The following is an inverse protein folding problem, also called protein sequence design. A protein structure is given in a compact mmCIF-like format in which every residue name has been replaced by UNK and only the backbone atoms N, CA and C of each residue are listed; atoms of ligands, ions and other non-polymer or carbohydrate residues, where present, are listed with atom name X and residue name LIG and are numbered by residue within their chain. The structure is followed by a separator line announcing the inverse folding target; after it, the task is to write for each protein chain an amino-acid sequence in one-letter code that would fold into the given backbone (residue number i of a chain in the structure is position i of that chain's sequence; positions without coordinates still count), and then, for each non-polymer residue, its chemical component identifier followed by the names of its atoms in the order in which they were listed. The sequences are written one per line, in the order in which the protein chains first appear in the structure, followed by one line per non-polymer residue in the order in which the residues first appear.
data_IF_329167663244
#
_entry.id   IF_329167663244
#
_cell.length_a   1.000
_cell.length_b   1.000
_cell.length_c   1.000
_cell.angle_alpha   90.00
_cell.angle_beta   90.00
_cell.angle_gamma   90.00
#
_symmetry.space_group_name_H-M   'P 1'
#
loop_
_entity.id
_entity.type
_entity.pdbx_description
1 polymer ?
#
# COMPACT_ATOMS: atom_id res chain seq x y z
N UNK A 1 -26.34 -15.75 11.46
CA UNK A 1 -25.36 -14.46 10.91
C UNK A 1 -25.58 -14.37 9.02
N UNK A 2 -26.06 -13.04 9.00
CA UNK A 2 -26.46 -13.03 7.72
C UNK A 2 -25.35 -13.23 6.78
N UNK A 3 -25.82 -13.92 5.55
CA UNK A 3 -24.33 -14.00 5.06
C UNK A 3 -24.14 -12.62 4.36
N UNK A 4 -23.05 -12.26 4.38
CA UNK A 4 -22.24 -10.86 3.41
C UNK A 4 -22.41 -11.25 2.55
N UNK A 5 -23.04 -10.53 1.56
CA UNK A 5 -23.02 -11.12 0.34
C UNK A 5 -21.22 -10.80 0.31
N UNK A 6 -20.44 -11.81 -0.83
CA UNK A 6 -19.39 -11.56 -1.53
C UNK A 6 -19.21 -10.38 -1.95
N UNK A 7 -18.55 -9.17 -1.71
CA UNK A 7 -17.76 -7.97 -2.36
C UNK A 7 -17.50 -8.31 -4.33
N UNK A 8 -17.57 -8.28 -4.92
CA UNK A 8 -17.27 -8.30 -6.45
C UNK A 8 -16.19 -6.74 -6.99
N UNK A 9 -14.61 -7.30 -6.53
CA UNK A 9 -13.53 -6.50 -7.04
C UNK A 9 -13.05 -6.99 -8.56
N UNK A 10 -13.02 -5.68 -9.12
CA UNK A 10 -12.32 -5.26 -10.38
C UNK A 10 -10.83 -5.01 -10.16
N UNK A 11 -9.98 -5.46 -10.85
CA UNK A 11 -8.58 -4.62 -10.90
C UNK A 11 -8.26 -3.98 -12.29
N UNK A 12 -7.64 -3.13 -12.33
CA UNK A 12 -6.97 -1.99 -13.16
C UNK A 12 -5.59 -1.85 -13.65
N UNK A 13 -4.94 -2.58 -13.98
CA UNK A 13 -3.47 -2.98 -13.85
C UNK A 13 -3.11 -3.91 -13.30
N UNK A 14 -2.18 -4.96 -13.98
CA UNK A 14 -1.83 -6.42 -13.26
C UNK A 14 -0.32 -6.00 -13.44
N UNK A 15 0.33 -4.89 -12.42
CA UNK A 15 1.58 -4.95 -12.07
C UNK A 15 1.90 -5.72 -11.23
N UNK A 16 2.75 -4.77 -9.66
CA UNK A 16 3.17 -5.52 -9.15
C UNK A 16 2.12 -5.74 -7.74
N UNK A 17 1.42 -4.26 -7.69
CA UNK A 17 0.41 -3.75 -6.92
C UNK A 17 -0.97 -4.77 -7.51
N UNK A 18 -1.60 -4.83 -8.49
CA UNK A 18 -2.60 -5.18 -8.97
C UNK A 18 -2.48 -6.56 -9.02
N UNK A 19 -1.65 -7.50 -9.02
CA UNK A 19 -1.36 -8.57 -9.14
C UNK A 19 -1.08 -9.49 -7.80
N UNK A 20 -0.44 -8.80 -6.99
CA UNK A 20 -0.25 -8.81 -5.30
C UNK A 20 -1.75 -8.59 -4.84
N UNK A 21 -2.30 -7.73 -4.82
CA UNK A 21 -3.98 -7.42 -4.30
C UNK A 21 -4.82 -8.31 -5.23
N UNK A 22 -4.73 -8.94 -6.44
CA UNK A 22 -5.75 -10.06 -6.03
C UNK A 22 -5.03 -11.34 -5.65
N UNK A 23 -3.79 -11.95 -5.28
CA UNK A 23 -3.25 -12.94 -4.54
C UNK A 23 -3.49 -12.82 -3.10
N UNK A 24 -3.60 -11.30 -2.57
CA UNK A 24 -4.33 -11.16 -1.02
C UNK A 24 -5.91 -11.21 -0.91
N UNK A 25 -6.54 -10.85 -2.25
CA UNK A 25 -7.87 -11.03 -2.01
C UNK A 25 -8.38 -12.26 -2.16
N UNK A 26 -8.02 -13.37 -2.96
CA UNK A 26 -7.58 -14.68 -2.69
C UNK A 26 -8.02 -15.54 -1.44
N UNK A 27 -7.03 -14.42 -0.51
CA UNK A 27 -6.99 -15.01 0.69
C UNK A 27 -8.00 -14.10 1.86
N UNK A 28 -8.96 -13.28 0.95
CA UNK A 28 -9.80 -13.00 2.34
C UNK A 28 -11.59 -13.46 1.96
N UNK A 29 -12.26 -13.99 2.88
CA UNK A 29 -13.46 -13.99 3.02
C UNK A 29 -14.38 -12.97 2.67
N UNK A 30 -15.38 -13.11 1.87
CA UNK A 30 -16.32 -12.06 1.59
C UNK A 30 -16.04 -10.95 0.55
N UNK A 31 -14.84 -11.59 -0.67
CA UNK A 31 -14.34 -11.22 -1.32
C UNK A 31 -13.86 -12.13 -2.73
N UNK A 32 -14.43 -11.64 -3.90
CA UNK A 32 -14.28 -12.12 -5.55
C UNK A 32 -14.00 -10.88 -6.13
N UNK A 33 -12.75 -11.35 -6.63
CA UNK A 33 -11.70 -10.80 -8.25
C UNK A 33 -12.70 -11.58 -9.04
N UNK A 34 -13.69 -10.57 -9.83
CA UNK A 34 -14.27 -11.25 -11.02
C UNK A 34 -13.98 -10.97 -11.88
N UNK A 35 -13.11 -9.62 -12.33
CA UNK A 35 -12.49 -9.01 -13.74
C UNK A 35 -11.41 -8.00 -13.44
N UNK A 36 -10.36 -8.56 -14.20
CA UNK A 36 -8.93 -7.70 -14.19
C UNK A 36 -8.98 -6.90 -15.72
N UNK A 37 -8.42 -5.96 -15.62
CA UNK A 37 -7.80 -5.68 -17.32
C UNK A 37 -6.37 -5.19 -16.97
N UNK A 38 -5.60 -4.97 -17.90
CA UNK A 38 -4.39 -4.40 -18.14
C UNK A 38 -4.14 -4.22 -19.69
N UNK A 39 -4.21 -3.12 -20.24
CA UNK A 39 -3.84 -2.73 -21.96
C UNK A 39 -2.68 -3.60 -22.27
N UNK A 40 -2.03 -4.33 -21.70
CA UNK A 40 -0.44 -4.82 -22.17
C UNK A 40 -0.73 -5.93 -22.19
N UNK A 41 -0.96 -7.02 -20.82
CA UNK A 41 -1.21 -8.03 -20.08
C UNK A 41 -2.33 -8.50 -20.66
N UNK A 42 -1.56 -10.03 -21.39
CA UNK A 42 -2.72 -11.13 -21.92
C UNK A 42 -2.97 -12.43 -20.81
N UNK A 43 -3.93 -12.70 -20.86
CA UNK A 43 -4.72 -13.27 -19.71
C UNK A 43 -3.28 -14.62 -19.70
N UNK A 44 -2.76 -15.54 -20.32
CA UNK A 44 -1.57 -16.47 -20.54
C UNK A 44 -0.65 -15.33 -19.57
N UNK A 45 -0.11 -14.61 -19.99
CA UNK A 45 1.15 -13.77 -18.84
C UNK A 45 0.61 -13.49 -17.98
N UNK A 46 -0.67 -12.99 -17.55
CA UNK A 46 -1.17 -13.03 -16.32
C UNK A 46 -0.84 -14.49 -15.43
N UNK A 47 -1.19 -15.49 -15.99
CA UNK A 47 -1.45 -16.82 -15.62
C UNK A 47 0.06 -17.19 -15.14
N UNK A 48 1.56 -16.79 -16.15
CA UNK A 48 2.47 -16.77 -15.97
C UNK A 48 2.82 -16.17 -14.43
N UNK A 49 2.63 -14.76 -14.41
CA UNK A 49 2.74 -13.89 -13.89
C UNK A 49 2.89 -14.12 -11.93
N UNK A 50 1.27 -14.58 -12.40
CA UNK A 50 0.87 -15.06 -10.76
C UNK A 50 2.15 -16.41 -10.36
N UNK A 51 2.10 -17.51 -11.61
CA UNK A 51 2.92 -18.84 -10.95
C UNK A 51 4.46 -18.56 -10.40
N UNK A 52 4.67 -17.29 -10.83
CA UNK A 52 6.35 -17.46 -10.69
C UNK A 52 6.82 -16.06 -10.22
N UNK A 53 7.14 -15.83 -8.87
CA UNK A 53 7.42 -14.32 -8.27
C UNK A 53 8.79 -14.20 -7.60
N UNK A 54 9.91 -13.48 -8.11
CA UNK A 54 10.92 -13.67 -7.70
C UNK A 54 11.01 -12.95 -6.34
N UNK A 55 10.11 -12.34 -5.86
CA UNK A 55 10.00 -12.15 -4.30
C UNK A 55 9.26 -13.08 -3.65
N UNK A 56 7.88 -12.92 -3.92
CA UNK A 56 6.97 -13.95 -3.23
C UNK A 56 7.10 -15.17 -3.43
N UNK A 57 7.90 -16.20 -4.46
CA UNK A 57 7.91 -17.33 -4.98
C UNK A 57 6.67 -17.67 -5.67
N UNK A 58 6.41 -19.30 -5.66
CA UNK A 58 5.63 -19.66 -6.46
C UNK A 58 4.31 -19.98 -6.03
N UNK A 59 3.57 -19.60 -6.76
CA UNK A 59 1.81 -19.65 -6.35
C UNK A 59 1.88 -21.00 -6.04
N UNK A 60 1.05 -21.31 -5.06
CA UNK A 60 0.39 -22.42 -4.50
C UNK A 60 -0.75 -23.34 -4.89
N UNK A 61 -1.46 -22.47 -5.88
CA UNK A 61 -2.78 -22.92 -5.93
C UNK A 61 -2.59 -23.49 -7.53
N UNK A 62 -3.96 -23.53 -8.59
CA UNK A 62 -3.60 -23.88 -9.49
C UNK A 62 -4.01 -22.79 -10.63
N UNK A 63 -2.79 -22.57 -11.89
CA UNK A 63 -2.96 -21.37 -12.71
C UNK A 63 -3.31 -21.78 -14.09
N UNK A 64 -4.04 -21.44 -14.79
CA UNK A 64 -4.19 -21.44 -15.95
C UNK A 64 -4.74 -20.63 -16.94
N UNK A 65 -4.86 -20.31 -18.12
CA UNK A 65 -5.86 -19.57 -19.01
C UNK A 65 -6.36 -19.82 -20.04
N UNK A 66 -7.38 -19.48 -20.51
CA UNK A 66 -8.46 -19.71 -21.66
C UNK A 66 -8.42 -18.02 -22.25
N UNK A 67 -8.85 -17.88 -23.46
CA UNK A 67 -8.94 -16.69 -24.51
C UNK A 67 -9.71 -16.04 -23.45
N UNK A 68 -9.93 -14.97 -23.46
CA UNK A 68 -10.37 -13.68 -22.17
C UNK A 68 -10.08 -14.04 -20.90
N UNK A 69 -10.07 -14.97 -20.54
CA UNK A 69 -10.08 -15.77 -18.99
C UNK A 69 -8.77 -15.99 -18.38
N UNK A 70 -8.91 -15.83 -17.21
CA UNK A 70 -7.49 -16.16 -16.32
C UNK A 70 -8.53 -17.29 -15.21
N UNK A 71 -7.64 -18.55 -15.09
CA UNK A 71 -8.44 -19.57 -14.10
C UNK A 71 -7.44 -19.81 -12.99
N UNK A 72 -7.88 -19.64 -11.79
CA UNK A 72 -7.43 -19.87 -10.41
C UNK A 72 -7.93 -20.27 -9.40
N UNK A 73 -7.43 -21.64 -9.22
CA UNK A 73 -8.42 -22.75 -8.47
C UNK A 73 -9.82 -22.98 -8.64
N UNK A 74 -9.91 -22.96 -10.07
CA UNK A 74 -10.83 -23.09 -10.99
C UNK A 74 -12.05 -21.95 -10.89
N UNK A 75 -11.75 -21.17 -10.40
CA UNK A 75 -12.56 -19.62 -10.47
C UNK A 75 -12.08 -19.27 -11.78
N UNK A 76 -12.93 -18.57 -12.59
CA UNK A 76 -12.94 -18.21 -13.97
C UNK A 76 -13.14 -16.30 -13.60
N UNK A 77 -11.33 -15.69 -14.25
CA UNK A 77 -11.81 -14.34 -14.01
C UNK A 77 -11.91 -13.96 -15.19
N UNK A 78 -12.27 -13.00 -16.14
CA UNK A 78 -12.60 -11.96 -16.94
C UNK A 78 -11.60 -11.28 -16.94
N UNK A 79 -11.02 -11.11 -18.01
CA UNK A 79 -9.57 -10.40 -18.51
C UNK A 79 -10.03 -9.43 -20.16
N UNK A 80 -9.58 -7.96 -19.75
CA UNK A 80 -9.75 -7.04 -20.56
C UNK A 80 -8.41 -6.84 -20.61
N UNK A 81 -8.29 -5.97 -22.21
CA UNK A 81 -7.14 -5.50 -22.58
C UNK A 81 -7.43 -4.01 -22.90
N UNK A 82 -7.83 -3.08 -22.08
CA UNK A 82 -8.95 -1.89 -22.46
C UNK A 82 -7.52 -0.14 -22.42
N UNK A 83 -8.01 0.17 -23.08
CA UNK A 83 -6.75 1.43 -22.89
C UNK A 83 -7.89 2.60 -21.90
N UNK A 84 -8.91 2.18 -23.02
CA UNK A 84 -9.63 4.19 -22.01
C UNK A 84 -10.95 2.86 -20.75
N UNK A 85 -10.68 2.76 -19.41
CA UNK A 85 -11.36 2.50 -18.48
C UNK A 85 -13.23 2.76 -18.59
N UNK A 86 -13.45 3.82 -19.86
CA UNK A 86 -14.80 3.73 -19.81
C UNK A 86 -14.95 2.15 -20.75
N UNK A 87 -14.78 1.38 -21.41
CA UNK A 87 -15.10 0.39 -21.99
C UNK A 87 -14.79 -0.63 -21.65
N UNK A 88 -14.24 -1.04 -20.60
CA UNK A 88 -14.19 -1.86 -19.53
C UNK A 88 -15.33 -2.69 -18.72
N UNK A 89 -16.19 -3.40 -19.15
CA UNK A 89 -18.21 -3.62 -18.79
C UNK A 89 -17.72 -3.77 -17.40
N UNK A 90 -17.29 -2.97 -16.29
CA UNK A 90 -17.51 -3.09 -15.19
C UNK A 90 -19.19 -3.32 -14.02
N UNK A 91 -19.99 -2.95 -15.12
CA UNK A 91 -21.48 -2.74 -14.41
C UNK A 91 -22.10 -4.08 -15.34
N UNK A 92 -21.54 -4.78 -16.58
CA UNK A 92 -22.15 -5.74 -17.21
C UNK A 92 -21.50 -7.12 -16.21
N UNK A 93 -20.26 -6.78 -15.75
CA UNK A 93 -19.52 -7.89 -14.71
C UNK A 93 -20.08 -7.88 -13.59
N UNK A 94 -20.87 -7.07 -12.90
CA UNK A 94 -21.02 -6.92 -11.20
C UNK A 94 -20.35 -6.55 -10.30
N UNK A 95 -19.37 -5.77 -10.89
CA UNK A 95 -18.20 -4.66 -10.04
C UNK A 95 -18.87 -4.01 -9.14
N UNK A 96 -18.19 -4.15 -7.73
CA UNK A 96 -18.59 -3.11 -6.65
C UNK A 96 -17.28 -2.20 -6.76
N UNK A 97 -16.60 -2.84 -6.82
CA UNK A 97 -14.93 -2.24 -6.20
C UNK A 97 -14.47 -1.94 -7.39
N UNK A 98 -13.55 -1.21 -7.90
CA UNK A 98 -12.60 -1.26 -8.43
C UNK A 98 -10.70 -0.79 -8.04
N UNK A 99 -10.06 -1.65 -8.05
CA UNK A 99 -8.50 -1.41 -7.59
C UNK A 99 -7.89 -0.78 -8.59
N UNK A 100 -7.34 0.53 -8.40
CA UNK A 100 -6.97 1.20 -9.89
C UNK A 100 -5.86 0.97 -9.30
N UNK A 101 -4.55 -0.45 -9.77
CA UNK A 101 -3.54 -0.56 -9.91
C UNK A 101 -2.67 0.35 -10.95
N UNK A 102 -2.77 0.80 -12.09
CA UNK A 102 -2.29 1.17 -13.36
C UNK A 102 -1.26 2.69 -12.61
N UNK A 103 -1.79 3.00 -11.70
CA UNK A 103 -0.95 4.67 -11.29
C UNK A 103 -1.09 6.04 -12.37
N UNK A 104 -1.99 5.46 -13.16
CA UNK A 104 -2.27 6.33 -14.31
C UNK A 104 -3.43 6.79 -14.00
N UNK A 105 -4.76 6.77 -13.62
CA UNK A 105 -5.71 7.60 -12.98
C UNK A 105 -5.88 7.53 -11.66
N UNK A 106 -4.77 8.56 -11.15
CA UNK A 106 -4.95 9.23 -9.77
C UNK A 106 -5.86 10.36 -9.03
N UNK A 107 -6.76 10.90 -9.82
CA UNK A 107 -7.07 12.00 -9.56
C UNK A 107 -9.08 11.66 -9.56
N UNK A 108 -9.52 12.12 -8.81
CA UNK A 108 -11.05 12.03 -9.19
C UNK A 108 -11.73 11.89 -10.58
N UNK A 109 -11.11 13.00 -11.23
CA UNK A 109 -11.29 13.08 -12.82
C UNK A 109 -11.45 11.77 -13.45
N UNK A 110 -9.78 11.71 -13.23
CA UNK A 110 -9.73 10.31 -14.37
C UNK A 110 -9.99 9.13 -13.58
N UNK A 111 -10.08 8.92 -12.50
CA UNK A 111 -11.08 7.62 -11.82
C UNK A 111 -12.19 7.60 -12.02
N UNK A 112 -12.46 8.42 -12.18
CA UNK A 112 -13.83 8.90 -13.01
C UNK A 112 -14.82 8.03 -13.95
N UNK A 113 -13.84 7.38 -14.79
CA UNK A 113 -13.81 6.35 -15.70
C UNK A 113 -14.53 5.26 -15.40
N UNK A 114 -14.41 4.72 -14.54
CA UNK A 114 -14.73 3.51 -13.92
C UNK A 114 -15.64 3.77 -13.27
N UNK A 115 -16.62 4.71 -12.70
CA UNK A 115 -17.97 4.97 -12.41
C UNK A 115 -18.38 4.81 -13.65
N UNK A 116 -18.22 5.42 -14.21
CA UNK A 116 -18.74 6.03 -16.09
C UNK A 116 -19.21 4.47 -16.30
N UNK A 117 -18.50 3.33 -16.33
CA UNK A 117 -18.16 2.16 -17.25
C UNK A 117 -18.82 0.73 -16.07
N UNK A 118 -19.76 1.62 -14.96
CA UNK A 118 -20.63 1.08 -13.93
C UNK A 118 -20.09 0.45 -12.69
N UNK A 119 -18.65 0.94 -12.38
CA UNK A 119 -18.43 0.35 -11.06
C UNK A 119 -18.89 1.25 -9.87
N UNK A 120 -19.22 0.56 -8.56
CA UNK A 120 -19.55 1.44 -8.03
C UNK A 120 -18.82 2.80 -7.06
N UNK A 121 -17.88 1.90 -6.64
CA UNK A 121 -16.53 2.52 -6.11
C UNK A 121 -15.29 2.26 -6.64
N UNK A 122 -14.47 3.29 -6.28
CA UNK A 122 -12.92 3.18 -6.90
C UNK A 122 -12.11 3.78 -5.73
N UNK A 123 -10.95 2.39 -5.39
CA UNK A 123 -9.89 2.84 -4.84
C UNK A 123 -8.73 2.76 -5.09
N UNK A 124 -7.92 4.24 -5.30
CA UNK A 124 -6.98 4.31 -5.75
C UNK A 124 -5.75 4.04 -5.36
N UNK A 125 -4.63 3.01 -5.80
CA UNK A 125 -3.75 2.40 -4.95
C UNK A 125 -2.19 3.63 -5.09
N UNK A 126 -2.89 4.42 -5.28
CA UNK A 126 -1.82 5.51 -4.75
C UNK A 126 -2.18 6.68 -4.53
N UNK A 127 -0.91 7.57 -3.77
CA UNK A 127 -1.20 9.01 -3.17
C UNK A 127 -2.17 9.28 -4.10
N UNK A 128 -3.32 10.32 -4.14
CA UNK A 128 -3.80 11.13 -4.89
C UNK A 128 -4.13 12.53 -4.57
N UNK A 129 -3.74 13.78 -5.61
CA UNK A 129 -3.94 14.85 -5.06
C UNK A 129 -5.32 15.17 -4.51
N UNK A 130 -6.16 14.91 -5.02
CA UNK A 130 -7.88 15.88 -4.60
C UNK A 130 -8.65 14.44 -4.20
N UNK A 131 -8.92 13.26 -4.40
CA UNK A 131 -9.52 11.83 -3.49
C UNK A 131 -9.36 11.95 -2.14
N UNK A 132 -9.97 11.54 -1.27
CA UNK A 132 -9.95 11.67 0.23
C UNK A 132 -8.92 10.56 0.25
N UNK A 133 -7.88 10.38 1.33
CA UNK A 133 -6.88 9.11 1.53
C UNK A 133 -7.17 8.97 2.83
N UNK A 134 -7.20 7.60 2.85
CA UNK A 134 -7.11 6.39 4.14
C UNK A 134 -6.00 5.55 4.45
N UNK A 135 -5.82 5.50 5.58
CA UNK A 135 -4.98 4.05 5.91
C UNK A 135 -6.06 3.65 6.95
N UNK A 136 -5.40 2.46 7.20
CA UNK A 136 -6.07 1.60 7.89
C UNK A 136 -5.85 1.66 9.53
N UNK A 137 -6.70 1.60 10.49
CA UNK A 137 -5.81 1.93 11.73
C UNK A 137 -5.71 3.38 12.02
N UNK A 138 -5.88 4.28 11.28
CA UNK A 138 -5.39 5.60 11.30
C UNK A 138 -6.92 6.55 10.91
N UNK A 139 -7.39 6.57 10.08
CA UNK A 139 -8.52 7.30 9.53
C UNK A 139 -10.00 7.08 9.06
N UNK A 140 -9.68 5.18 9.03
CA UNK A 140 -10.83 4.72 8.23
C UNK A 140 -12.13 4.78 8.49
N UNK A 141 -12.44 5.39 9.66
CA UNK A 141 -13.84 5.71 10.32
C UNK A 141 -13.92 7.25 9.75
N UNK A 142 -13.36 7.69 9.21
CA UNK A 142 -13.74 9.21 8.20
C UNK A 142 -14.70 8.77 7.09
N UNK A 143 -14.54 7.19 6.47
CA UNK A 143 -15.26 7.25 5.30
C UNK A 143 -16.89 7.42 5.32
N UNK A 144 -17.37 7.72 4.56
CA UNK A 144 -18.77 8.19 4.28
C UNK A 144 -18.86 7.31 3.13
N UNK A 145 -20.55 6.80 2.93
CA UNK A 145 -20.60 6.08 1.54
C UNK A 145 -20.96 7.01 0.06
N UNK A 146 -21.03 8.18 0.56
CA UNK A 146 -21.29 9.26 -0.78
C UNK A 146 -19.93 9.13 -1.25
N UNK A 147 -18.69 8.89 -0.26
CA UNK A 147 -17.42 8.68 -1.38
C UNK A 147 -16.99 7.81 -2.27
N UNK A 148 -17.40 7.72 -3.36
CA UNK A 148 -17.15 7.12 -4.51
C UNK A 148 -15.87 6.85 -4.77
N UNK A 149 -14.58 7.64 -5.22
CA UNK A 149 -13.55 7.59 -5.24
C UNK A 149 -12.41 8.13 -4.21
N UNK A 150 -11.75 7.26 -3.56
CA UNK A 150 -11.12 7.19 -2.53
C UNK A 150 -9.34 6.86 -2.92
N UNK A 151 -8.52 6.78 -1.96
CA UNK A 151 -7.18 6.66 -1.82
C UNK A 151 -6.49 5.44 -1.28
N UNK A 152 -6.27 4.47 -1.21
CA UNK A 152 -4.86 3.99 0.26
C UNK A 152 -3.40 4.46 0.01
N UNK A 153 -3.33 6.17 -0.34
CA UNK A 153 -2.11 6.63 -0.29
C UNK A 153 -0.90 5.47 -0.61
N UNK A 154 -0.18 5.86 0.17
CA UNK A 154 1.44 5.20 -0.69
C UNK A 154 1.62 3.92 0.52
N UNK A 155 2.76 3.07 0.39
CA UNK A 155 2.96 1.93 0.89
C UNK A 155 3.89 2.56 2.17
N UNK A 156 4.69 3.58 1.89
CA UNK A 156 5.59 4.44 2.82
C UNK A 156 4.28 5.48 3.74
N UNK A 157 3.44 5.82 3.39
CA UNK A 157 2.40 6.60 4.58
C UNK A 157 1.69 5.22 5.42
N UNK A 158 1.32 4.31 4.67
CA UNK A 158 0.51 3.46 5.46
C UNK A 158 1.78 2.59 6.35
N UNK A 159 3.18 2.59 6.29
CA UNK A 159 3.79 2.54 7.58
C UNK A 159 4.42 3.56 8.47
N UNK A 160 4.14 5.12 8.01
CA UNK A 160 4.63 6.16 8.67
C UNK A 160 3.55 6.58 9.17
N UNK A 161 2.02 6.63 8.73
CA UNK A 161 1.25 7.11 9.51
C UNK A 161 0.32 6.45 10.96
N UNK A 162 0.77 4.90 11.04
CA UNK A 162 0.24 3.97 12.38
C UNK A 162 1.18 4.26 13.79
N UNK A 163 2.39 4.50 12.81
CA UNK A 163 3.53 4.23 13.95
C UNK A 163 3.64 6.13 14.64
N UNK A 164 3.39 7.03 13.68
CA UNK A 164 3.22 8.68 14.04
C UNK A 164 2.08 8.80 14.91
N UNK A 165 0.47 8.15 14.36
CA UNK A 165 -0.45 7.99 15.27
C UNK A 165 -0.04 7.70 16.39
N UNK A 166 0.74 6.37 16.67
CA UNK A 166 1.08 5.64 17.90
C UNK A 166 1.60 6.93 18.73
N UNK A 167 2.47 7.45 18.32
CA UNK A 167 3.73 8.36 18.96
C UNK A 167 2.94 9.83 19.38
N UNK A 168 2.05 10.08 18.34
CA UNK A 168 1.81 11.56 18.57
C UNK A 168 0.39 11.28 19.97
N UNK A 169 -0.79 10.58 19.80
CA UNK A 169 -1.39 10.11 20.58
C UNK A 169 -1.05 9.61 22.17
N UNK A 170 0.47 9.31 22.68
CA UNK A 170 0.79 8.82 23.62
C UNK A 170 1.92 10.28 23.96
N UNK A 171 2.78 10.85 23.42
CA UNK A 171 3.63 11.40 23.57
C UNK A 171 3.80 13.37 22.93
N UNK A 172 2.78 13.11 21.64
CA UNK A 172 2.95 14.79 21.04
C UNK A 172 4.05 14.34 19.96
N UNK A 173 3.69 14.42 18.81
CA UNK A 173 5.14 15.07 18.21
C UNK A 173 4.88 16.49 17.99
N UNK A 174 5.79 17.12 18.15
CA UNK A 174 6.20 18.90 17.73
C UNK A 174 6.53 18.63 16.31
N UNK A 175 7.92 18.31 15.83
CA UNK A 175 7.85 18.01 14.41
C UNK A 175 9.15 17.10 14.15
N UNK A 176 9.44 16.80 13.00
CA UNK A 176 10.09 15.32 12.51
C UNK A 176 10.34 15.38 11.14
N UNK A 177 11.36 14.61 10.56
CA UNK A 177 12.32 14.56 9.26
C UNK A 177 11.67 12.87 9.25
N UNK A 178 10.74 12.62 8.06
CA UNK A 178 11.36 10.76 7.81
C UNK A 178 12.05 10.88 6.50
N UNK A 179 12.92 9.68 6.91
CA UNK A 179 14.00 9.14 5.53
C UNK A 179 13.11 7.58 5.55
N UNK A 180 12.74 7.39 4.09
CA UNK A 180 12.76 6.14 4.12
C UNK A 180 13.77 5.55 2.96
N UNK A 181 14.12 4.30 3.41
CA UNK A 181 15.46 3.91 3.07
C UNK A 181 14.41 2.81 1.91
N UNK A 182 14.08 2.77 0.73
CA UNK A 182 13.06 2.30 -0.13
C UNK A 182 14.16 1.33 -1.03
N UNK A 183 13.03 -0.01 -1.65
CA UNK A 183 13.97 -1.19 -2.30
C UNK A 183 13.01 -0.38 -4.05
N UNK A 184 13.98 -1.11 -4.56
CA UNK A 184 13.66 -0.32 -6.35
C UNK A 184 12.11 -0.80 -6.77
N UNK A 185 11.19 0.24 -7.21
CA UNK A 185 10.25 -0.23 -8.09
C UNK A 185 10.58 -0.38 -9.62
N UNK A 186 9.43 -0.91 -10.42
CA UNK A 186 8.86 -1.26 -11.57
C UNK A 186 9.40 0.21 -12.87
N UNK A 187 9.10 1.40 -11.90
CA UNK A 187 9.53 2.99 -12.61
C UNK A 187 10.44 3.31 -12.61
N UNK A 188 11.71 2.16 -11.62
CA UNK A 188 13.08 2.82 -12.12
C UNK A 188 13.59 2.18 -13.47
N UNK A 189 15.09 2.70 -13.60
CA UNK A 189 15.62 2.48 -14.63
C UNK A 189 16.84 1.18 -14.37
N UNK A 190 17.00 -0.25 -14.96
CA UNK A 190 17.73 -0.71 -14.77
C UNK A 190 19.40 -0.77 -15.04
N UNK A 191 19.08 0.11 -16.28
CA UNK A 191 20.53 0.83 -16.88
C UNK A 191 20.24 2.21 -16.82
N UNK A 192 21.42 2.53 -16.94
CA UNK A 192 21.80 4.50 -16.72
C UNK A 192 20.47 4.58 -18.40
N UNK A 193 19.60 5.25 -18.42
CA UNK A 193 18.96 6.23 -19.04
C UNK A 193 18.05 7.28 -19.13
N UNK A 194 17.67 8.11 -19.90
CA UNK A 194 16.40 8.93 -20.17
C UNK A 194 15.68 9.22 -19.03
N UNK A 195 15.46 10.38 -18.18
CA UNK A 195 14.46 10.71 -17.30
C UNK A 195 13.93 12.47 -17.81
N UNK A 196 12.86 12.71 -17.91
CA UNK A 196 13.04 14.16 -18.63
C UNK A 196 12.89 14.89 -17.17
N UNK A 197 11.94 14.24 -15.97
CA UNK A 197 11.21 14.75 -14.54
C UNK A 197 12.73 14.66 -13.42
N UNK A 198 13.27 13.66 -13.68
CA UNK A 198 14.02 13.04 -12.33
C UNK A 198 15.35 12.24 -13.00
N UNK A 199 16.41 13.09 -12.92
CA UNK A 199 17.66 12.85 -14.02
C UNK A 199 18.35 11.27 -12.72
N UNK A 200 17.99 11.79 -11.59
CA UNK A 200 18.49 10.77 -10.87
C UNK A 200 17.71 9.17 -10.81
N UNK A 201 16.11 9.25 -10.94
CA UNK A 201 15.60 8.12 -11.22
C UNK A 201 16.19 7.89 -12.51
N UNK A 202 16.58 7.92 -13.65
CA UNK A 202 17.03 8.14 -14.69
C UNK A 202 18.83 6.70 -14.47
N UNK A 203 18.83 6.47 -13.41
CA UNK A 203 20.11 6.44 -13.26
C UNK A 203 19.92 4.34 -12.83
N UNK A 204 21.02 3.71 -12.93
CA UNK A 204 20.85 2.10 -12.86
C UNK A 204 20.63 2.13 -11.20
N UNK A 205 19.43 1.25 -10.98
CA UNK A 205 18.82 0.82 -9.39
C UNK A 205 19.51 -0.19 -8.91
N UNK A 206 19.97 -0.70 -9.81
CA UNK A 206 20.77 -2.16 -8.89
C UNK A 206 21.93 -1.83 -8.64
N UNK A 207 22.56 -0.67 -8.95
CA UNK A 207 24.36 -0.50 -8.51
C UNK A 207 24.32 1.50 -8.15
N UNK A 208 22.88 1.85 -7.59
CA UNK A 208 23.17 2.71 -7.17
C UNK A 208 22.13 3.02 -5.56
N UNK A 209 23.08 3.96 -4.79
CA UNK A 209 21.90 4.90 -3.65
C UNK A 209 21.07 5.88 -4.31
N UNK A 210 20.38 5.94 -4.82
CA UNK A 210 19.44 7.19 -4.93
C UNK A 210 18.89 8.60 -4.73
N UNK A 211 18.83 9.27 -3.64
CA UNK A 211 18.09 10.23 -3.56
C UNK A 211 16.98 10.68 -4.75
N UNK A 212 15.57 10.15 -3.19
CA UNK A 212 14.59 11.05 -4.52
C UNK A 212 13.59 11.53 -3.45
N UNK A 213 12.33 12.48 -3.91
CA UNK A 213 11.62 13.24 -3.47
C UNK A 213 10.58 11.96 -2.62
N UNK A 214 9.93 12.75 -1.81
CA UNK A 214 8.36 11.60 -0.90
C UNK A 214 7.24 13.03 -0.75
N UNK A 215 6.22 12.05 -1.31
CA UNK A 215 5.15 12.82 -0.73
C UNK A 215 4.64 12.03 1.00
N UNK A 216 5.21 10.92 1.14
CA UNK A 216 4.57 10.36 2.08
C UNK A 216 4.74 11.20 3.39
N UNK A 217 5.18 11.71 4.02
CA UNK A 217 5.27 12.75 5.43
C UNK A 217 4.49 13.55 4.98
N UNK A 218 4.61 14.32 4.19
CA UNK A 218 3.30 15.32 3.89
C UNK A 218 1.99 14.64 3.65
N UNK A 219 1.75 13.01 3.58
CA UNK A 219 0.52 12.81 3.21
C UNK A 219 -0.13 12.27 4.89
N UNK A 220 0.77 12.17 5.77
CA UNK A 220 0.55 12.03 6.99
C UNK A 220 -0.41 13.22 7.54
N UNK A 221 -0.02 14.08 7.12
CA UNK A 221 -0.84 15.38 7.82
C UNK A 221 -2.62 15.46 6.81
N UNK A 222 -2.67 14.84 6.05
CA UNK A 222 -4.11 14.53 5.59
C UNK A 222 -4.64 13.51 6.42
N UNK A 223 -4.06 12.68 6.79
CA UNK A 223 -4.89 11.19 7.43
C UNK A 223 -4.72 11.39 8.97
N UNK A 224 -3.66 12.31 9.34
CA UNK A 224 -3.90 13.05 10.82
C UNK A 224 -3.75 14.42 10.42
N UNK A 225 -4.89 15.15 10.20
CA UNK A 225 -4.74 16.56 10.62
C UNK A 225 -3.95 17.76 11.55
N UNK A 226 -3.46 17.00 12.75
CA UNK A 226 -3.04 17.02 13.61
C UNK A 226 -1.24 17.15 13.52
N UNK A 227 -0.88 16.57 12.82
CA UNK A 227 0.51 16.86 11.93
C UNK A 227 0.38 17.03 11.01
N UNK A 228 -0.21 17.94 10.32
CA UNK A 228 -0.41 18.81 9.38
C UNK A 228 0.84 19.84 9.61
N UNK A 229 1.65 19.83 8.44
CA UNK A 229 3.18 20.86 8.58
C UNK A 229 3.93 20.28 9.78
N UNK A 230 3.95 19.42 10.77
CA UNK A 230 5.08 19.17 11.61
C UNK A 230 5.76 18.04 11.02
N UNK A 231 5.38 17.08 9.64
CA UNK A 231 6.44 15.62 9.25
C UNK A 231 6.51 16.50 7.72
N UNK A 232 7.83 16.13 7.25
CA UNK A 232 7.89 16.06 5.78
C UNK A 232 9.20 14.93 6.17
N UNK A 233 9.84 14.93 4.94
CA UNK A 233 10.85 13.97 4.34
C UNK A 233 11.19 13.53 3.04
N UNK A 234 12.13 12.31 2.85
CA UNK A 234 13.32 11.83 1.69
C UNK A 234 13.31 10.73 1.75
N UNK A 235 13.46 10.08 0.32
CA UNK A 235 13.70 8.74 0.24
C UNK A 235 14.75 8.46 -0.43
N UNK A 236 15.62 7.30 0.05
CA UNK A 236 16.98 6.87 -0.70
C UNK A 236 16.52 5.02 -1.57
N UNK A 237 16.43 5.22 -2.50
CA UNK A 237 16.36 3.81 -3.46
C UNK A 237 17.45 3.64 -3.16
N UNK A 238 17.69 1.85 -2.85
CA UNK A 238 18.52 1.10 -2.74
C UNK A 238 18.58 -0.22 -3.45
N UNK A 239 19.75 -1.25 -3.47
CA UNK A 239 19.76 -2.22 -4.69
C UNK A 239 18.70 -3.33 -3.66
N UNK A 240 17.53 -3.12 -3.17
CA UNK A 240 16.99 -4.35 -2.33
C UNK A 240 15.48 -4.41 -3.20
N UNK A 241 14.86 -6.21 -3.73
CA UNK A 241 14.40 -6.88 -4.60
C UNK A 241 12.66 -5.73 -3.73
N UNK A 242 12.84 -6.27 -2.57
CA UNK A 242 11.55 -5.67 -1.82
C UNK A 242 12.20 -5.76 0.01
N UNK A 243 10.61 -5.01 0.49
CA UNK A 243 10.55 -5.00 1.58
C UNK A 243 11.77 -3.16 1.80
N UNK A 244 10.99 -1.78 2.50
CA UNK A 244 11.50 -1.06 2.50
C UNK A 244 11.75 -0.58 4.30
N UNK A 245 12.02 0.33 4.57
CA UNK A 245 12.14 0.83 5.98
C UNK A 245 11.97 2.63 5.97
N UNK A 246 11.19 2.67 7.40
CA UNK A 246 10.89 4.51 7.86
C UNK A 246 11.98 4.41 8.80
N UNK A 247 12.56 6.00 8.65
CA UNK A 247 12.99 6.05 9.74
C UNK A 247 12.28 7.39 10.10
N UNK A 248 12.06 7.38 11.50
CA UNK A 248 11.66 8.80 11.88
C UNK A 248 11.81 9.57 12.60
N UNK A 249 13.03 10.53 12.96
CA UNK A 249 13.19 11.07 13.21
C UNK A 249 12.62 12.34 13.97
N UNK A 250 12.13 12.74 15.34
CA UNK A 250 11.28 13.31 15.81
C UNK A 250 11.50 13.95 17.17
N UNK A 251 10.80 15.16 17.17
CA UNK A 251 11.15 15.88 18.60
C UNK A 251 9.52 15.66 19.24
N UNK A 252 9.75 15.09 20.47
CA UNK A 252 8.15 14.68 21.77
C UNK A 252 7.68 15.88 22.11
N UNK A 253 6.35 16.43 22.67
CA UNK A 253 6.00 17.35 23.26
C UNK A 253 5.66 16.77 24.40
N UNK A 254 6.04 15.79 24.85
CA UNK A 254 6.23 15.08 26.64
C UNK A 254 7.58 14.02 26.35
N UNK A 255 8.10 14.60 27.39
CA UNK A 255 9.23 13.44 27.66
C UNK A 255 8.62 12.26 27.50
N UNK A 256 9.87 11.48 27.01
CA UNK A 256 9.52 9.74 27.43
C UNK A 256 10.75 9.01 27.39
N UNK A 257 11.41 7.52 28.02
CA UNK A 257 12.28 7.23 27.75
C UNK A 257 11.81 6.50 27.08
N UNK A 258 12.84 5.57 25.71
CA UNK A 258 13.05 4.94 25.21
C UNK A 258 11.57 3.82 24.82
N UNK A 259 11.79 3.06 26.45
CA UNK A 259 11.54 2.00 26.67
C UNK A 259 9.67 2.06 26.86
N UNK A 260 9.42 3.19 27.20
CA UNK A 260 8.21 3.86 27.14
C UNK A 260 7.32 4.20 26.14
N UNK A 261 8.69 4.50 25.36
CA UNK A 261 7.86 4.34 23.67
C UNK A 261 7.51 2.90 23.30
N UNK A 262 8.63 2.18 23.53
CA UNK A 262 8.64 0.98 23.06
C UNK A 262 7.50 -0.18 23.47
N UNK A 263 7.05 0.52 24.88
CA UNK A 263 6.20 -0.28 25.62
C UNK A 263 4.57 0.23 24.56
N UNK A 264 4.59 1.49 24.42
CA UNK A 264 3.25 2.32 23.88
C UNK A 264 2.75 1.48 22.78
N UNK A 265 4.17 1.39 21.62
CA UNK A 265 3.96 0.48 20.48
C UNK A 265 3.40 -0.59 20.58
N UNK A 266 4.14 -1.28 21.41
CA UNK A 266 3.80 -2.84 21.48
C UNK A 266 2.24 -3.32 21.94
N UNK A 267 1.72 -2.10 22.73
CA UNK A 267 0.43 -2.11 23.54
C UNK A 267 0.06 -1.70 22.35
N UNK A 268 -0.18 -0.95 21.28
CA UNK A 268 -0.78 -0.73 20.44
C UNK A 268 -1.23 -2.07 19.63
N UNK A 269 -0.09 -2.68 19.06
CA UNK A 269 0.70 -3.60 17.90
C UNK A 269 -0.75 -4.49 18.18
N UNK A 270 -0.96 -5.21 19.40
CA UNK A 270 -1.33 -6.43 20.20
C UNK A 270 -3.30 -6.12 20.69
N UNK A 271 -3.42 -4.29 20.36
CA UNK A 271 -5.08 -3.70 20.00
C UNK A 271 -5.32 -3.51 19.26
N UNK A 272 -5.68 -2.25 19.38
CA UNK A 272 -5.98 -1.16 18.17
C UNK A 272 -5.23 -1.20 17.22
N UNK A 273 -4.09 -1.38 16.57
CA UNK A 273 -3.41 -1.48 15.58
C UNK A 273 -3.46 -2.97 15.39
N UNK A 274 -3.66 -4.15 15.92
CA UNK A 274 -3.28 -5.49 15.59
C UNK A 274 -3.50 -5.66 14.05
N UNK A 275 -2.88 -6.51 13.42
CA UNK A 275 -2.59 -6.72 12.29
C UNK A 275 -2.40 -5.34 11.02
N UNK A 276 -2.02 -4.32 11.49
CA UNK A 276 -1.41 -3.01 11.27
C UNK A 276 -0.03 -3.19 11.45
N UNK A 277 0.03 -2.75 12.75
CA UNK A 277 1.32 -2.83 13.30
C UNK A 277 2.22 -3.89 14.11
N UNK A 278 3.28 -4.61 13.88
CA UNK A 278 3.84 -5.58 14.10
C UNK A 278 4.53 -4.67 15.16
N UNK A 279 5.24 -5.53 16.49
CA UNK A 279 6.34 -5.04 17.45
C UNK A 279 7.56 -6.14 17.65
N UNK A 280 8.72 -5.97 16.86
CA UNK A 280 9.41 -6.92 16.59
C UNK A 280 10.84 -6.46 17.48
N UNK A 281 11.52 -7.27 18.56
CA UNK A 281 12.70 -7.44 19.26
C UNK A 281 13.73 -8.26 18.99
N UNK A 282 13.73 -8.74 18.05
CA UNK A 282 14.92 -9.87 17.67
C UNK A 282 15.71 -8.74 16.73
N UNK A 283 16.62 -9.24 16.91
CA UNK A 283 17.97 -8.04 15.34
C UNK A 283 17.99 -8.89 13.58
N UNK A 284 16.78 -8.27 13.60
CA UNK A 284 15.99 -8.47 11.94
C UNK A 284 16.96 -7.85 10.89
N UNK A 285 16.73 -8.13 9.88
CA UNK A 285 17.17 -6.67 8.69
C UNK A 285 15.96 -7.20 7.55
N UNK A 286 15.68 -6.40 6.57
CA UNK A 286 15.04 -6.49 5.47
C UNK A 286 14.10 -7.60 4.81
N UNK A 287 15.02 -9.13 4.51
CA UNK A 287 14.48 -9.93 3.92
C UNK A 287 13.80 -10.70 4.94
N UNK A 288 13.76 -10.56 6.39
CA UNK A 288 12.99 -11.08 7.24
C UNK A 288 11.02 -10.73 7.29
N UNK A 289 11.25 -9.57 6.67
CA UNK A 289 9.71 -9.24 5.98
C UNK A 289 8.75 -9.38 4.80
N UNK A 290 10.04 -10.32 3.92
CA UNK A 290 8.68 -10.55 2.63
C UNK A 290 8.18 -11.01 2.62
N UNK A 291 7.16 -10.83 1.87
CA UNK A 291 6.01 -11.09 2.38
C UNK A 291 4.93 -10.95 3.80
N UNK A 292 5.20 -10.30 4.36
CA UNK A 292 4.84 -9.73 5.91
C UNK A 292 3.64 -8.93 5.38
N UNK A 293 2.06 -9.23 6.00
CA UNK A 293 0.99 -8.53 5.66
C UNK A 293 0.86 -6.97 6.44
N UNK A 294 1.93 -7.05 7.88
CA UNK A 294 1.82 -6.11 8.25
C UNK A 294 2.40 -4.32 7.63
N UNK A 295 1.83 -3.68 7.70
CA UNK A 295 2.09 -2.20 6.85
C UNK A 295 3.01 -1.53 7.83
N UNK A 296 3.26 -1.68 9.29
CA UNK A 296 4.17 -1.20 9.86
C UNK A 296 4.78 -1.84 10.89
N UNK A 297 6.39 -2.54 10.76
CA UNK A 297 6.87 -3.05 11.85
C UNK A 297 7.95 -2.68 12.87
N UNK A 298 7.25 -2.38 13.47
CA UNK A 298 8.33 -1.40 14.53
C UNK A 298 9.43 -2.68 15.22
N UNK A 299 10.89 -1.88 14.81
CA UNK A 299 11.91 -2.54 15.45
C UNK A 299 12.55 -1.79 16.36
N UNK A 300 12.26 -2.43 17.82
CA UNK A 300 12.07 -1.89 18.96
C UNK A 300 13.98 -1.87 19.28
N UNK A 301 14.66 -2.53 18.60
CA UNK A 301 16.11 -2.66 18.73
C UNK A 301 16.52 -1.44 17.60
N UNK A 302 16.06 -1.60 16.72
CA UNK A 302 16.68 -0.35 15.85
C UNK A 302 17.14 1.41 16.24
N UNK A 303 15.98 1.88 16.88
CA UNK A 303 15.59 2.91 17.21
C UNK A 303 16.59 3.71 18.32
N UNK A 304 17.02 4.63 18.30
CA UNK A 304 17.44 5.58 19.62
C UNK A 304 17.08 6.77 20.33
N UNK A 305 17.15 7.04 21.70
CA UNK A 305 16.54 8.34 22.39
C UNK A 305 18.31 8.66 22.12
N UNK A 306 17.82 10.22 21.92
CA UNK A 306 19.36 10.92 21.79
C UNK A 306 19.11 11.75 23.28
N UNK A 307 17.55 12.54 23.48
CA UNK A 307 17.36 12.86 24.70
C UNK A 307 15.86 12.20 24.64
N UNK A 308 15.23 12.22 25.97
CA UNK A 308 13.82 12.11 26.47
C UNK A 308 12.74 13.03 25.49
N UNK A 309 12.83 13.66 24.61
CA UNK A 309 12.27 14.60 23.65
C UNK A 309 12.83 14.27 22.41
N UNK A 310 14.08 13.85 22.13
CA UNK A 310 14.62 13.34 20.64
C UNK A 310 14.99 12.14 19.87
N UNK A 311 14.15 11.57 19.15
CA UNK A 311 13.97 9.91 19.20
C UNK A 311 14.02 9.97 17.94
N UNK A 312 14.31 8.65 17.52
CA UNK A 312 14.44 8.14 16.29
C UNK A 312 13.94 6.96 16.31
N UNK A 313 13.04 6.37 15.57
CA UNK A 313 11.98 5.71 15.46
C UNK A 313 12.41 4.80 13.84
N UNK A 314 12.36 3.28 14.07
CA UNK A 314 12.63 2.31 12.75
C UNK A 314 10.99 1.93 12.67
N UNK A 315 10.82 1.75 11.56
CA UNK A 315 9.76 0.57 10.85
C UNK A 315 10.29 0.04 9.81
N UNK A 316 9.87 -1.53 9.66
CA UNK A 316 9.76 -2.18 7.77
C UNK A 316 8.26 -1.88 7.76
N UNK A 317 8.77 -2.66 6.27
CA UNK A 317 7.42 -2.68 5.55
C UNK A 317 7.51 -3.25 4.34
N UNK A 318 6.83 -4.73 4.17
CA UNK A 318 6.74 -5.17 3.03
C UNK A 318 6.17 -4.26 1.76
N UNK A 319 6.67 -2.99 0.92
CA UNK A 319 6.32 -2.47 -0.03
C UNK A 319 5.15 -2.92 -0.40
N UNK A 320 5.30 -3.67 -1.30
CA UNK A 320 4.20 -5.08 -1.82
C UNK A 320 3.57 -5.39 -1.22
N UNK A 321 3.57 -6.28 -1.00
CA UNK A 321 2.59 -7.38 -0.42
C UNK A 321 1.72 -6.40 1.51
N UNK A 322 2.50 -6.21 2.20
CA UNK A 322 1.29 -5.47 3.27
C UNK A 322 0.75 -4.46 2.65
N UNK A 323 1.23 -3.59 1.86
CA UNK A 323 0.92 -2.40 1.07
C UNK A 323 -0.43 -3.20 0.34
N UNK A 324 -0.65 -4.37 -0.28
CA UNK A 324 -1.88 -5.25 -1.39
C UNK A 324 -2.90 -5.78 -0.57
N UNK A 325 -2.48 -6.36 0.66
CA UNK A 325 -3.18 -6.65 1.98
C UNK A 325 -4.48 -5.51 2.22
N UNK A 326 -3.56 -4.36 2.54
CA UNK A 326 -4.76 -3.33 3.11
C UNK A 326 -5.64 -2.63 2.13
N UNK A 327 -5.21 -2.42 1.06
CA UNK A 327 -5.80 -2.08 -0.32
C UNK A 327 -7.29 -2.75 -0.21
N UNK A 328 -6.85 -4.62 -0.34
CA UNK A 328 -8.18 -5.11 0.06
C UNK A 328 -9.01 -5.11 1.11
N UNK A 329 -7.87 -4.85 2.51
CA UNK A 329 -8.61 -4.52 3.61
C UNK A 329 -9.76 -3.39 3.59
N UNK A 330 -9.40 -2.13 2.96
CA UNK A 330 -9.86 -0.83 2.82
C UNK A 330 -11.04 -1.33 2.20
N UNK A 331 -11.09 -2.18 0.60
CA UNK A 331 -12.14 -2.29 0.13
C UNK A 331 -13.69 -3.53 1.36
N UNK A 332 -12.97 -4.20 1.63
CA UNK A 332 -14.49 -4.84 3.05
C UNK A 332 -14.36 -3.90 4.37
N UNK A 333 -13.47 -3.24 4.05
CA UNK A 333 -14.01 -1.99 5.68
C UNK A 333 -14.99 -1.11 4.77
N UNK A 334 -14.96 -0.31 3.48
CA UNK A 334 -15.87 0.28 3.12
C UNK A 334 -17.15 -0.02 2.78
N UNK A 335 -17.06 -1.58 2.52
CA UNK A 335 -18.40 -2.20 1.92
C UNK A 335 -19.04 -2.78 3.23
N UNK A 336 -18.43 -2.61 4.31
CA UNK A 336 -19.21 -2.79 5.71
C UNK A 336 -19.88 -1.81 6.25
N UNK A 337 -19.64 -0.41 5.26
CA UNK A 337 -20.50 0.96 5.56
C UNK A 337 -21.30 0.94 5.10
N UNK A 338 -21.80 0.50 3.68
CA UNK A 338 -22.71 0.61 2.73
C UNK A 338 -22.23 1.53 1.70
#
# INVERSE_FOLDING_TARGET
MASISSIKIGINGFGRIGNLSFQAALNKEGVEVVAINDPFIAADYMAYMIKYDTVHGKFEGEVSSEEGKLIVDGKEIKVYNEMDPKNIPWGADGVDYVLECSGVFTTIEKANAHIEAGAKKVIISAPSKDAPMFVMGVNQEKYTPDMNIISNASCTTNCLAPLAKIINDNFGIKDGLMTTVHSITATQKTVDGASKKDWRGGRAASANIIPSTTGAAKAVGKVIPELSGKLTGMSFRVPTVDVSVVDLTCNLEKPATYEEICAAVKKASENEMKGIVEYVSDPVVSSDFIHDEHTSIFDATAGIALTDTFVKLVAWYDNEWGYSNKLVDLAIYIASRG
#
